data_IF_490430009716
#
_entry.id   IF_490430009716
#
_cell.length_a   1.000
_cell.length_b   1.000
_cell.length_c   1.000
_cell.angle_alpha   90.00
_cell.angle_beta   90.00
_cell.angle_gamma   90.00
#
_symmetry.space_group_name_H-M   'P 1'
#
loop_
_entity.id
_entity.type
_entity.pdbx_description
1 polymer ?
#
# COMPACT_ATOMS: atom_id res chain seq x y z
N UNK A 1 3.97 -18.03 13.93
CA UNK A 1 4.67 -17.60 12.74
C UNK A 1 6.21 -16.64 12.96
N UNK A 2 7.67 -17.20 12.49
CA UNK A 2 8.24 -16.32 13.07
C UNK A 2 8.59 -14.72 12.34
N UNK A 3 8.12 -14.24 13.08
CA UNK A 3 8.68 -13.21 12.80
C UNK A 3 10.37 -13.01 12.09
N UNK A 4 10.30 -13.52 10.81
CA UNK A 4 11.66 -13.02 10.28
C UNK A 4 11.54 -11.21 10.26
N UNK A 5 11.77 -10.62 10.68
CA UNK A 5 12.49 -9.34 11.37
C UNK A 5 13.10 -8.80 9.84
N UNK A 6 12.29 -8.10 9.18
CA UNK A 6 12.95 -7.49 7.68
C UNK A 6 14.25 -6.55 8.83
N UNK A 7 15.17 -6.95 8.06
CA UNK A 7 16.52 -6.31 8.47
C UNK A 7 16.23 -4.84 8.09
N UNK A 8 16.00 -3.92 8.87
CA UNK A 8 15.82 -2.30 8.29
C UNK A 8 16.80 -2.08 7.41
N UNK A 9 18.33 -2.80 7.16
CA UNK A 9 19.43 -2.23 7.25
C UNK A 9 19.18 -2.74 5.51
N UNK A 10 18.41 -4.02 5.50
CA UNK A 10 18.21 -4.70 4.15
C UNK A 10 17.51 -3.93 2.69
N UNK A 11 16.44 -2.55 3.98
CA UNK A 11 15.65 -2.29 2.73
C UNK A 11 15.27 -0.96 2.67
N UNK A 12 16.74 -0.60 3.62
CA UNK A 12 16.50 1.35 4.08
C UNK A 12 18.33 1.68 3.61
N UNK A 13 17.79 2.90 2.80
CA UNK A 13 18.86 3.26 2.19
C UNK A 13 18.67 3.33 0.45
N UNK A 14 19.56 3.64 0.15
CA UNK A 14 20.46 3.44 -1.27
C UNK A 14 21.78 2.35 -1.58
N UNK A 15 21.74 2.24 -3.01
CA UNK A 15 23.16 1.42 -3.44
C UNK A 15 23.46 1.75 -4.94
N UNK A 16 24.38 1.26 -5.29
CA UNK A 16 24.75 0.94 -6.24
C UNK A 16 23.94 0.80 -7.69
N UNK A 17 23.30 0.98 -8.67
CA UNK A 17 22.35 1.29 -9.69
C UNK A 17 22.74 -0.33 -9.92
N UNK A 18 21.81 -1.66 -9.79
CA UNK A 18 22.40 -2.86 -10.79
C UNK A 18 22.62 -3.09 -11.83
N UNK A 19 23.39 -3.62 -12.62
CA UNK A 19 23.63 -3.65 -13.42
C UNK A 19 22.51 -3.78 -14.65
N UNK A 20 21.54 -4.74 -14.11
CA UNK A 20 20.16 -4.90 -15.26
C UNK A 20 19.55 -3.82 -15.04
N UNK A 21 19.97 -2.65 -14.63
CA UNK A 21 18.94 -1.90 -13.92
C UNK A 21 19.52 -0.17 -14.60
N UNK A 22 20.75 -0.59 -15.11
CA UNK A 22 21.40 0.58 -15.57
C UNK A 22 21.26 1.36 -16.66
N UNK A 23 20.94 2.52 -17.36
CA UNK A 23 20.02 3.33 -18.11
C UNK A 23 21.43 5.19 -18.47
N UNK A 24 21.17 5.06 -20.06
CA UNK A 24 21.52 6.26 -20.07
C UNK A 24 21.40 7.58 -19.32
N UNK A 25 22.45 8.08 -18.32
CA UNK A 25 21.65 9.44 -17.85
C UNK A 25 21.85 10.44 -18.57
N UNK A 26 23.00 10.71 -19.23
CA UNK A 26 22.63 12.10 -20.11
C UNK A 26 21.06 12.33 -20.66
N UNK A 27 20.81 10.99 -21.35
CA UNK A 27 19.49 11.25 -21.71
C UNK A 27 18.53 11.36 -20.52
N UNK A 28 19.09 11.39 -19.43
CA UNK A 28 17.84 11.26 -18.70
C UNK A 28 17.95 13.04 -18.01
N UNK A 29 19.11 13.27 -17.79
CA UNK A 29 19.19 14.59 -17.83
C UNK A 29 18.92 15.82 -19.09
N UNK A 30 18.98 15.58 -19.88
CA UNK A 30 18.47 16.47 -21.24
C UNK A 30 16.98 15.95 -20.87
N UNK A 31 16.46 15.02 -20.81
CA UNK A 31 15.16 15.08 -20.14
C UNK A 31 14.49 15.98 -19.49
N UNK A 32 15.51 16.04 -17.81
CA UNK A 32 15.06 16.89 -16.88
C UNK A 32 15.41 18.32 -17.12
N UNK A 33 16.37 18.33 -18.06
CA UNK A 33 16.18 19.96 -18.64
C UNK A 33 15.03 20.59 -18.65
N UNK A 34 14.46 20.30 -19.75
CA UNK A 34 13.05 19.96 -20.60
C UNK A 34 12.01 20.35 -19.66
N UNK A 35 12.22 19.53 -18.61
CA UNK A 35 10.59 18.90 -17.87
C UNK A 35 10.42 18.80 -16.70
N UNK A 36 11.57 19.71 -15.94
CA UNK A 36 11.24 20.02 -14.53
C UNK A 36 11.59 21.17 -14.35
N UNK A 37 11.05 21.93 -13.65
CA UNK A 37 11.85 23.05 -13.51
C UNK A 37 12.64 23.57 -12.13
N UNK A 38 13.53 24.02 -12.27
CA UNK A 38 14.63 24.80 -11.27
C UNK A 38 15.42 23.48 -11.00
N UNK A 39 15.83 22.67 -12.55
CA UNK A 39 16.43 21.31 -12.21
C UNK A 39 18.07 21.85 -12.74
N UNK A 40 18.83 21.71 -12.35
CA UNK A 40 20.28 21.98 -12.53
C UNK A 40 21.48 20.80 -12.93
N UNK A 41 21.69 20.96 -13.73
CA UNK A 41 22.77 19.21 -14.47
C UNK A 41 23.76 18.55 -13.59
N UNK A 42 24.15 17.64 -14.48
CA UNK A 42 25.55 17.10 -13.34
C UNK A 42 24.51 16.33 -11.90
N UNK A 43 23.65 14.80 -13.21
CA UNK A 43 23.38 14.04 -11.75
C UNK A 43 24.04 12.67 -11.62
N UNK A 44 23.75 12.48 -10.07
CA UNK A 44 24.54 10.96 -9.85
C UNK A 44 23.11 10.09 -8.95
N UNK A 45 23.15 9.18 -9.81
CA UNK A 45 22.10 7.81 -9.81
C UNK A 45 22.61 6.79 -8.81
N UNK A 46 21.28 6.82 -7.63
CA UNK A 46 21.55 5.52 -6.50
C UNK A 46 20.15 4.94 -6.86
N UNK A 47 20.11 3.54 -6.68
CA UNK A 47 19.05 3.29 -6.34
C UNK A 47 18.66 2.91 -5.02
N UNK A 48 17.51 2.69 -4.64
CA UNK A 48 16.70 2.38 -3.27
C UNK A 48 16.84 0.63 -3.66
N UNK A 49 17.00 0.11 -2.10
CA UNK A 49 17.25 -1.28 -1.57
C UNK A 49 15.81 -1.35 -1.76
N UNK A 50 14.86 -0.86 -1.07
CA UNK A 50 13.34 -0.92 -1.14
C UNK A 50 12.51 -0.86 -2.68
N UNK A 51 11.71 -1.33 -3.12
CA UNK A 51 11.05 -1.32 -4.43
C UNK A 51 10.76 -2.56 -5.65
N UNK A 52 10.74 -3.61 -4.85
CA UNK A 52 10.52 -4.85 -5.79
C UNK A 52 10.12 -4.89 -7.09
N UNK A 53 8.81 -4.07 -7.23
CA UNK A 53 7.62 -4.17 -8.07
C UNK A 53 8.24 -2.90 -9.56
N UNK A 54 8.78 -1.98 -9.13
CA UNK A 54 9.08 -0.61 -10.27
C UNK A 54 10.51 -0.26 -8.87
N UNK A 55 11.78 -0.34 -9.92
CA UNK A 55 13.04 0.00 -9.85
C UNK A 55 12.72 1.58 -9.65
N UNK A 56 13.41 1.94 -8.28
CA UNK A 56 13.28 3.59 -7.58
C UNK A 56 14.70 3.74 -7.12
N UNK A 57 15.01 5.51 -7.67
CA UNK A 57 16.22 5.52 -7.84
C UNK A 57 16.06 6.78 -7.36
N UNK A 58 17.22 7.55 -6.62
CA UNK A 58 17.53 8.75 -5.94
C UNK A 58 18.12 9.73 -6.80
N UNK A 59 17.52 10.15 -7.85
CA UNK A 59 18.34 11.32 -8.68
C UNK A 59 19.07 12.81 -7.69
N UNK A 60 20.48 12.94 -7.37
CA UNK A 60 20.78 13.48 -6.56
C UNK A 60 21.56 14.88 -7.66
N UNK A 61 21.28 16.15 -7.54
CA UNK A 61 21.75 17.05 -8.62
C UNK A 61 22.30 18.08 -7.64
N UNK A 62 23.23 19.48 -8.45
CA UNK A 62 23.59 20.11 -7.56
C UNK A 62 22.88 21.03 -6.32
N UNK A 63 21.91 21.21 -6.60
CA UNK A 63 21.16 22.09 -6.05
C UNK A 63 19.68 21.20 -5.08
N UNK A 64 19.51 20.03 -5.34
CA UNK A 64 18.62 19.31 -4.77
C UNK A 64 18.55 17.68 -5.35
N UNK A 65 17.64 16.78 -4.19
CA UNK A 65 17.26 15.40 -4.91
C UNK A 65 16.29 15.20 -5.12
N UNK A 66 15.81 14.50 -6.15
CA UNK A 66 14.47 14.04 -6.60
C UNK A 66 14.53 12.18 -6.57
N UNK A 67 13.01 11.88 -6.97
CA UNK A 67 12.90 10.63 -6.75
C UNK A 67 13.02 9.97 -8.40
N UNK A 68 13.64 9.22 -9.13
CA UNK A 68 13.03 8.72 -9.98
C UNK A 68 12.23 7.07 -10.09
N UNK A 69 10.92 6.92 -10.55
CA UNK A 69 10.66 5.18 -10.41
C UNK A 69 10.22 4.70 -11.82
N UNK A 70 10.55 4.16 -11.83
CA UNK A 70 9.87 3.24 -13.45
C UNK A 70 9.58 2.02 -13.75
N UNK A 71 8.77 1.93 -14.90
CA UNK A 71 8.64 0.43 -15.05
C UNK A 71 9.71 -0.42 -15.34
N UNK A 72 9.55 -1.55 -14.56
CA UNK A 72 10.81 -2.67 -14.64
C UNK A 72 11.06 -2.97 -16.25
N UNK A 73 12.29 -2.83 -16.59
CA UNK A 73 12.59 -3.28 -18.01
C UNK A 73 12.33 -5.13 -18.21
N UNK A 74 12.04 -5.11 -19.93
CA UNK A 74 11.42 -6.26 -20.01
C UNK A 74 10.02 -6.41 -20.44
N UNK A 75 9.12 -7.78 -20.87
CA UNK A 75 8.22 -8.23 -21.11
C UNK A 75 7.50 -8.07 -19.57
N UNK A 76 6.64 -7.12 -19.71
CA UNK A 76 5.71 -6.81 -18.41
C UNK A 76 4.12 -7.53 -18.99
N UNK A 77 3.36 -8.09 -18.05
CA UNK A 77 1.67 -8.22 -17.95
C UNK A 77 0.95 -6.56 -18.15
N UNK A 78 0.18 -6.81 -19.20
CA UNK A 78 -0.44 -5.36 -20.02
C UNK A 78 -0.96 -4.36 -18.11
N UNK A 79 -0.87 -4.50 -17.34
CA UNK A 79 -1.58 -4.12 -16.14
C UNK A 79 -1.21 -3.71 -15.07
N UNK A 80 0.07 -4.33 -14.92
CA UNK A 80 1.26 -4.54 -14.35
C UNK A 80 2.07 -3.52 -14.36
N UNK A 81 2.80 -3.03 -13.24
CA UNK A 81 3.83 -2.29 -13.48
C UNK A 81 2.97 -0.35 -13.97
N UNK A 82 1.71 0.18 -13.70
CA UNK A 82 1.31 0.97 -14.09
C UNK A 82 2.13 2.03 -13.37
N UNK A 83 2.93 3.34 -13.70
CA UNK A 83 4.09 4.26 -13.22
C UNK A 83 2.97 5.38 -13.55
N UNK A 84 1.94 5.43 -15.11
CA UNK A 84 1.49 6.45 -15.23
C UNK A 84 0.60 6.74 -14.10
N UNK A 85 -0.43 5.65 -13.49
CA UNK A 85 -1.33 5.51 -12.76
C UNK A 85 -0.77 6.09 -11.29
N UNK A 86 0.17 5.75 -11.37
CA UNK A 86 0.69 6.33 -9.72
C UNK A 86 1.03 8.00 -9.77
N UNK A 87 1.26 8.43 -11.29
CA UNK A 87 1.96 9.59 -11.30
C UNK A 87 0.55 10.36 -10.98
N UNK A 88 -0.72 10.21 -11.94
CA UNK A 88 -1.33 10.72 -11.81
C UNK A 88 -2.34 10.96 -10.61
N UNK A 89 -2.51 10.20 -9.71
CA UNK A 89 -2.81 10.36 -8.56
C UNK A 89 -2.28 11.25 -7.83
N UNK A 90 -1.28 11.01 -7.82
CA UNK A 90 0.24 11.93 -6.49
C UNK A 90 -0.46 13.18 -7.32
N UNK A 91 0.07 13.43 -8.70
CA UNK A 91 -0.36 14.60 -9.16
C UNK A 91 -1.89 15.73 -8.73
N UNK A 92 -2.80 14.54 -8.53
CA UNK A 92 -3.99 15.10 -8.44
C UNK A 92 -4.13 15.33 -6.76
N UNK A 93 -3.33 14.64 -6.25
CA UNK A 93 -3.50 14.63 -4.37
C UNK A 93 -2.66 15.68 -3.94
N UNK A 94 -1.76 16.37 -5.28
CA UNK A 94 -0.44 17.64 -4.72
C UNK A 94 -1.87 18.55 -4.72
N UNK A 95 -2.75 18.75 -5.17
CA UNK A 95 -3.85 19.71 -4.78
C UNK A 95 -4.40 19.70 -3.48
N UNK A 96 -4.41 18.91 -3.05
CA UNK A 96 -4.73 18.88 -1.08
C UNK A 96 -3.84 18.79 -0.60
N UNK A 97 -4.37 18.33 1.06
CA UNK A 97 -3.70 18.52 2.10
C UNK A 97 -3.70 16.60 2.43
N UNK A 98 -3.19 16.05 1.33
CA UNK A 98 -2.79 14.94 1.80
C UNK A 98 -1.39 14.50 1.15
N UNK A 99 -0.42 14.03 2.35
CA UNK A 99 0.93 14.12 2.01
C UNK A 99 1.28 12.94 1.32
N UNK A 100 1.80 13.78 0.15
CA UNK A 100 2.49 12.91 -1.10
C UNK A 100 3.59 14.21 -1.06
N UNK A 101 4.56 13.27 -2.37
CA UNK A 101 5.53 14.09 -2.85
C UNK A 101 5.32 14.94 -4.00
N UNK A 102 5.71 16.05 -4.06
CA UNK A 102 5.76 16.50 -5.17
C UNK A 102 5.90 15.91 -6.56
N UNK A 103 4.78 16.00 -7.58
CA UNK A 103 4.87 15.11 -8.67
C UNK A 103 5.71 15.69 -9.68
N UNK A 104 6.52 16.20 -10.58
CA UNK A 104 7.51 17.02 -11.25
C UNK A 104 7.37 16.72 -13.11
N UNK A 105 7.92 15.26 -13.08
CA UNK A 105 7.37 15.15 -14.89
C UNK A 105 6.90 13.44 -15.23
N UNK A 106 5.55 12.60 -15.91
CA UNK A 106 6.12 11.53 -16.49
C UNK A 106 6.23 11.50 -17.53
N UNK A 107 7.28 10.52 -17.72
CA UNK A 107 7.70 10.72 -19.24
C UNK A 107 7.59 8.87 -19.60
N UNK A 108 6.80 9.11 -20.96
CA UNK A 108 5.80 8.11 -21.89
C UNK A 108 6.74 6.99 -22.93
N UNK A 109 7.92 7.97 -23.14
CA UNK A 109 8.79 8.18 -23.90
C UNK A 109 9.72 6.89 -23.55
N UNK A 110 9.76 5.41 -24.15
CA UNK A 110 10.91 4.92 -24.04
C UNK A 110 11.95 5.15 -24.56
N UNK A 111 12.08 5.89 -25.40
CA UNK A 111 14.04 5.93 -25.72
C UNK A 111 14.45 7.32 -25.32
N UNK A 112 14.08 7.13 -23.94
CA UNK A 112 14.75 8.33 -22.96
C UNK A 112 15.26 7.27 -21.99
N UNK A 113 14.69 6.38 -21.40
CA UNK A 113 16.09 5.53 -19.95
C UNK A 113 15.70 3.87 -21.09
N UNK A 114 14.97 3.82 -21.94
CA UNK A 114 14.22 2.23 -22.14
C UNK A 114 13.07 1.78 -21.72
N UNK A 115 12.40 2.38 -20.54
CA UNK A 115 10.61 2.32 -19.80
C UNK A 115 10.27 3.95 -19.52
N UNK A 116 8.85 3.66 -19.62
CA UNK A 116 8.25 4.47 -19.22
C UNK A 116 8.51 5.14 -17.01
N UNK A 117 8.47 5.87 -17.16
CA UNK A 117 8.79 6.11 -15.77
C UNK A 117 8.79 8.10 -15.25
N UNK A 118 8.43 8.34 -14.07
CA UNK A 118 8.40 9.40 -13.28
C UNK A 118 9.17 10.14 -12.45
N UNK A 119 9.18 11.46 -12.17
CA UNK A 119 9.95 12.30 -11.16
C UNK A 119 9.44 12.66 -10.28
N UNK A 120 9.69 12.70 -9.31
CA UNK A 120 8.73 13.22 -8.00
C UNK A 120 10.26 13.62 -6.81
N UNK A 121 9.48 14.07 -5.80
CA UNK A 121 10.13 15.47 -4.61
C UNK A 121 10.90 13.93 -3.82
N UNK A 122 11.96 14.14 -3.28
CA UNK A 122 12.71 13.31 -2.72
C UNK A 122 11.99 13.76 -1.06
N UNK A 123 12.04 13.40 -0.28
CA UNK A 123 11.49 13.31 0.95
C UNK A 123 12.26 12.93 1.94
N UNK A 124 12.89 13.94 2.92
CA UNK A 124 14.02 13.30 3.57
C UNK A 124 13.49 13.00 5.10
N UNK A 125 12.93 11.57 4.90
CA UNK A 125 12.47 11.44 6.61
C UNK A 125 12.75 9.28 6.81
N UNK A 126 11.65 8.86 7.13
CA UNK A 126 11.97 7.42 7.53
C UNK A 126 10.79 6.89 7.37
N UNK A 127 11.01 5.24 6.80
CA UNK A 127 10.35 4.10 6.58
C UNK A 127 10.37 3.36 7.99
N UNK A 128 8.89 3.28 8.48
CA UNK A 128 9.10 2.07 9.84
C UNK A 128 8.76 0.95 9.23
N UNK A 129 9.34 -0.48 9.65
CA UNK A 129 9.30 -1.77 9.32
C UNK A 129 8.12 -2.44 10.33
N UNK A 130 8.25 -1.99 11.73
CA UNK A 130 7.22 -2.87 12.40
C UNK A 130 6.58 -2.44 13.16
N UNK A 131 4.93 -3.35 12.94
CA UNK A 131 4.04 -1.98 13.60
C UNK A 131 3.70 -2.08 14.64
N UNK A 132 4.88 -2.97 15.87
CA UNK A 132 4.66 -3.35 16.97
C UNK A 132 5.35 -1.65 17.46
N UNK A 133 6.31 -1.54 16.75
CA UNK A 133 7.00 0.04 17.43
C UNK A 133 7.75 -0.28 18.39
N UNK A 134 8.57 -1.54 18.54
CA UNK A 134 9.10 -1.94 19.55
C UNK A 134 10.24 -1.07 20.16
N UNK A 135 11.19 -0.66 18.89
CA UNK A 135 12.55 0.22 19.52
C UNK A 135 11.39 1.48 19.61
N UNK A 136 10.50 1.78 19.64
CA UNK A 136 9.98 3.60 19.86
C UNK A 136 9.80 3.56 20.74
N UNK A 137 9.76 5.17 21.19
CA UNK A 137 9.27 5.49 22.72
C UNK A 137 7.87 6.02 22.31
N UNK A 138 7.41 6.05 23.34
CA UNK A 138 5.82 5.85 23.71
C UNK A 138 4.98 7.12 22.81
N UNK A 139 5.52 8.43 22.91
CA UNK A 139 5.08 9.39 22.29
C UNK A 139 5.30 9.13 20.67
N UNK A 140 6.78 8.81 20.20
CA UNK A 140 6.56 8.49 19.02
C UNK A 140 5.91 7.14 18.54
N UNK A 141 5.88 6.54 19.28
CA UNK A 141 4.75 5.96 18.92
C UNK A 141 3.13 6.01 18.28
N UNK A 142 2.56 6.75 19.76
CA UNK A 142 1.66 7.50 19.79
C UNK A 142 1.07 8.19 18.13
N UNK A 143 2.40 9.20 17.92
CA UNK A 143 2.37 10.33 17.62
C UNK A 143 2.28 10.03 15.85
N UNK A 144 2.83 8.64 15.32
CA UNK A 144 3.12 7.98 13.91
C UNK A 144 1.55 7.33 13.63
N UNK A 145 1.07 6.54 15.29
CA UNK A 145 -0.71 5.94 15.22
C UNK A 145 -1.52 7.02 14.50
N UNK A 146 -1.49 8.40 15.48
CA UNK A 146 -2.70 9.06 15.38
C UNK A 146 -2.36 9.96 13.75
N UNK A 147 -0.94 10.36 13.25
CA UNK A 147 -0.48 10.96 12.13
C UNK A 147 -0.87 9.76 10.88
N UNK A 148 -0.91 8.79 11.31
CA UNK A 148 -1.46 7.75 9.73
C UNK A 148 -2.83 7.72 10.28
N UNK A 149 -3.49 7.73 10.94
CA UNK A 149 -4.75 7.67 11.07
C UNK A 149 -5.53 9.37 10.52
N UNK A 150 -4.88 10.09 10.50
CA UNK A 150 -5.08 11.68 10.32
C UNK A 150 -4.74 11.55 8.52
N UNK A 151 -3.91 11.07 8.17
CA UNK A 151 -3.34 11.30 6.74
C UNK A 151 -4.31 10.36 5.79
N UNK A 152 -4.62 9.19 6.58
CA UNK A 152 -5.97 8.16 5.84
C UNK A 152 -6.99 8.99 5.70
N UNK A 153 -7.57 9.08 6.72
CA UNK A 153 -8.75 10.21 7.29
C UNK A 153 -9.15 11.52 6.05
N UNK A 154 -7.46 12.41 5.95
CA UNK A 154 -7.44 12.95 4.96
C UNK A 154 -7.37 12.40 3.12
N UNK A 155 -6.52 11.81 3.12
CA UNK A 155 -7.25 11.12 1.61
C UNK A 155 -8.31 10.56 1.52
N UNK A 156 -9.08 9.83 2.54
CA UNK A 156 -10.74 9.34 2.18
C UNK A 156 -11.47 11.03 2.21
N UNK A 157 -11.63 11.90 2.31
CA UNK A 157 -12.35 12.84 2.96
C UNK A 157 -12.13 13.77 0.90
N UNK A 158 -11.35 13.31 0.30
CA UNK A 158 -10.71 14.01 -0.62
C UNK A 158 -12.01 13.60 -1.81
N UNK A 159 -12.73 14.42 -2.12
CA UNK A 159 -13.42 14.56 -3.65
C UNK A 159 -13.08 13.94 -5.01
N UNK A 160 -13.26 12.39 -5.52
CA UNK A 160 -12.13 12.22 -6.89
C UNK A 160 -12.64 13.08 -7.93
N UNK A 161 -14.06 14.19 -7.59
CA UNK A 161 -14.23 14.63 -8.88
C UNK A 161 -13.43 15.92 -8.94
N UNK A 162 -13.46 16.50 -7.92
CA UNK A 162 -13.07 17.73 -7.43
C UNK A 162 -11.28 18.00 -7.91
N UNK A 163 -10.75 16.82 -8.05
CA UNK A 163 -9.08 17.24 -8.66
C UNK A 163 -9.17 16.19 -10.00
N UNK A 164 -9.94 15.85 -10.46
CA UNK A 164 -10.13 15.21 -11.37
C UNK A 164 -9.86 13.60 -11.86
N UNK A 165 -9.84 13.12 -11.10
CA UNK A 165 -9.81 11.44 -10.68
C UNK A 165 -11.49 10.73 -10.97
N UNK A 166 -12.59 11.34 -11.53
CA UNK A 166 -13.71 10.63 -12.00
C UNK A 166 -13.65 9.79 -12.55
N UNK A 167 -12.25 9.87 -13.53
CA UNK A 167 -11.93 8.47 -14.22
C UNK A 167 -10.80 7.09 -13.68
N UNK A 168 -10.37 7.09 -12.41
CA UNK A 168 -9.56 6.93 -12.21
C UNK A 168 -9.89 5.20 -11.63
N UNK A 169 -10.91 5.18 -11.47
CA UNK A 169 -11.30 3.44 -11.12
C UNK A 169 -13.29 3.78 -11.41
N UNK A 170 -13.36 2.50 -11.27
CA UNK A 170 -14.98 2.06 -11.19
C UNK A 170 -15.77 2.70 -10.06
N UNK A 171 -16.69 3.54 -9.95
CA UNK A 171 -17.45 4.02 -9.11
C UNK A 171 -18.13 2.71 -8.72
N UNK A 172 -18.40 2.98 -7.23
CA UNK A 172 -19.87 1.72 -6.74
C UNK A 172 -18.98 0.38 -6.78
N UNK A 173 -20.05 -0.37 -5.43
CA UNK A 173 -19.87 -1.60 -5.52
C UNK A 173 -18.50 -2.53 -5.03
N UNK A 174 -17.41 -1.42 -4.90
CA UNK A 174 -16.53 -1.55 -4.47
C UNK A 174 -15.89 -3.35 -3.94
N UNK A 175 -16.56 -3.50 -2.83
CA UNK A 175 -16.25 -4.69 -1.91
C UNK A 175 -16.91 -5.62 -3.09
N UNK A 176 -17.89 -5.96 -3.31
CA UNK A 176 -18.64 -6.90 -4.53
C UNK A 176 -17.70 -7.43 -5.42
N UNK A 177 -17.32 -6.39 -6.24
CA UNK A 177 -15.91 -6.77 -7.43
C UNK A 177 -14.61 -7.08 -7.08
N UNK A 178 -14.71 -6.75 -5.54
CA UNK A 178 -13.27 -7.38 -4.85
C UNK A 178 -13.60 -8.54 -4.48
N UNK A 179 -14.85 -9.01 -4.19
CA UNK A 179 -15.06 -10.22 -3.65
C UNK A 179 -14.98 -11.39 -4.60
N UNK A 180 -15.77 -10.75 -5.98
CA UNK A 180 -15.79 -11.46 -7.17
C UNK A 180 -14.59 -11.99 -7.91
N UNK A 181 -13.31 -10.96 -7.98
CA UNK A 181 -11.91 -11.16 -7.90
C UNK A 181 -11.47 -12.07 -7.33
N UNK A 182 -11.56 -11.96 -6.18
CA UNK A 182 -10.67 -12.53 -5.30
C UNK A 182 -11.15 -14.21 -4.79
N UNK A 183 -12.63 -14.54 -5.26
CA UNK A 183 -13.16 -15.68 -5.45
C UNK A 183 -12.65 -16.02 -6.53
N UNK A 184 -12.69 -15.81 -7.55
CA UNK A 184 -12.18 -16.44 -8.60
C UNK A 184 -10.73 -16.40 -8.63
N UNK A 185 -9.88 -15.52 -8.32
CA UNK A 185 -8.41 -15.93 -8.26
C UNK A 185 -8.27 -17.48 -7.29
N UNK A 186 -9.10 -17.53 -6.13
CA UNK A 186 -8.70 -18.37 -5.05
C UNK A 186 -8.94 -19.74 -5.95
N UNK A 187 -10.09 -19.70 -6.43
CA UNK A 187 -10.62 -20.59 -6.71
C UNK A 187 -9.32 -21.18 -8.05
N UNK A 188 -8.88 -20.41 -9.19
CA UNK A 188 -7.86 -20.90 -9.98
C UNK A 188 -6.51 -21.16 -9.27
N UNK A 189 -6.53 -20.53 -8.07
CA UNK A 189 -5.18 -21.32 -7.52
C UNK A 189 -4.60 -22.19 -6.84
N UNK A 190 -6.40 -22.79 -6.06
CA UNK A 190 -6.05 -23.61 -5.22
C UNK A 190 -5.15 -25.01 -4.93
N UNK A 191 -4.61 -24.98 -3.97
CA UNK A 191 -3.75 -25.90 -3.83
C UNK A 191 -3.92 -27.08 -3.12
N UNK A 192 -5.33 -26.69 -1.65
CA UNK A 192 -5.91 -27.61 -1.31
C UNK A 192 -7.65 -26.98 -1.09
N UNK A 193 -8.55 -28.00 -0.81
CA UNK A 193 -9.51 -27.32 -0.21
C UNK A 193 -10.02 -27.03 1.09
N UNK A 194 -10.18 -25.67 1.32
CA UNK A 194 -10.21 -24.77 2.71
C UNK A 194 -11.52 -24.17 3.00
N UNK A 195 -11.97 -25.40 3.15
CA UNK A 195 -14.05 -25.18 4.11
C UNK A 195 -14.10 -23.71 4.08
N UNK A 196 -13.11 -22.68 5.04
CA UNK A 196 -13.63 -21.47 5.19
C UNK A 196 -14.03 -20.63 4.29
N UNK A 197 -13.14 -21.07 3.05
CA UNK A 197 -12.99 -20.19 1.72
C UNK A 197 -13.94 -20.50 1.02
N UNK A 198 -14.47 -21.68 0.78
CA UNK A 198 -15.52 -22.32 0.50
C UNK A 198 -16.89 -21.46 1.03
N UNK A 199 -16.85 -21.71 2.26
CA UNK A 199 -18.07 -20.84 2.84
C UNK A 199 -18.20 -18.83 2.33
N UNK A 200 -16.79 -18.86 2.63
CA UNK A 200 -16.96 -17.07 2.52
C UNK A 200 -16.76 -16.45 1.18
N UNK A 201 -16.63 -17.78 0.20
CA UNK A 201 -16.60 -17.77 -1.32
C UNK A 201 -18.23 -17.41 -1.66
N UNK A 202 -19.22 -18.70 -0.75
CA UNK A 202 -20.81 -18.80 -1.01
C UNK A 202 -21.62 -17.66 -0.25
N UNK A 203 -20.80 -17.11 0.96
CA UNK A 203 -21.53 -16.19 2.17
C UNK A 203 -21.43 -14.95 1.71
N UNK A 204 -20.26 -13.71 1.65
CA UNK A 204 -19.72 -12.97 1.01
C UNK A 204 -20.63 -12.23 -0.02
N UNK A 205 -21.12 -12.66 -0.81
CA UNK A 205 -21.57 -12.10 -2.34
C UNK A 205 -23.22 -11.78 -1.73
N UNK A 206 -23.42 -12.46 -0.86
CA UNK A 206 -25.34 -12.28 -0.20
C UNK A 206 -24.95 -11.52 0.86
N UNK A 207 -23.83 -10.71 1.58
CA UNK A 207 -24.19 -10.20 2.99
C UNK A 207 -22.67 -8.95 2.72
N UNK A 208 -22.92 -8.42 1.65
CA UNK A 208 -21.65 -7.04 1.12
C UNK A 208 -22.11 -6.21 2.43
N UNK A 209 -21.13 -5.23 2.86
CA UNK A 209 -21.14 -4.03 3.60
C UNK A 209 -21.93 -3.06 2.55
N UNK A 210 -22.29 -1.97 2.96
CA UNK A 210 -23.13 -0.57 2.53
C UNK A 210 -22.07 0.03 2.26
N UNK A 211 -21.74 0.20 0.85
CA UNK A 211 -20.38 1.63 0.21
C UNK A 211 -21.30 2.86 0.28
N UNK A 212 -21.00 3.13 1.56
CA UNK A 212 -21.75 4.75 2.12
C UNK A 212 -20.96 6.14 1.18
N UNK A 213 -19.61 5.58 0.52
CA UNK A 213 -19.15 6.86 0.26
C UNK A 213 -18.06 6.03 -1.09
N UNK A 214 -18.09 6.41 -2.20
CA UNK A 214 -17.01 6.21 -3.16
C UNK A 214 -15.79 6.93 -3.03
N UNK A 215 -14.51 6.90 -3.07
CA UNK A 215 -13.29 7.50 -2.43
C UNK A 215 -11.95 6.90 -3.27
N UNK A 216 -11.14 7.89 -2.97
CA UNK A 216 -9.70 6.94 -3.18
C UNK A 216 -9.24 6.12 -2.16
N UNK A 217 -8.94 4.92 -2.83
CA UNK A 217 -8.25 4.06 -1.66
C UNK A 217 -6.87 4.15 -2.03
N UNK A 218 -6.39 3.57 -1.35
CA UNK A 218 -4.71 3.24 -1.17
C UNK A 218 -4.80 1.88 -1.97
N UNK A 219 -5.30 1.00 -0.97
CA UNK A 219 -5.40 -0.47 -1.58
C UNK A 219 -4.39 -1.37 -0.41
N UNK A 220 -3.14 -0.94 -0.21
CA UNK A 220 -1.80 -1.00 0.92
C UNK A 220 -1.52 -0.54 1.53
N UNK A 221 -2.72 0.60 2.54
CA UNK A 221 -1.79 1.24 3.41
C UNK A 221 -1.29 1.12 4.69
N UNK A 222 -0.26 1.18 5.23
CA UNK A 222 0.60 0.39 5.75
C UNK A 222 1.42 1.45 6.57
N UNK A 223 2.34 0.78 7.38
CA UNK A 223 3.58 1.18 8.21
C UNK A 223 4.93 1.54 7.19
N UNK A 224 4.76 0.62 6.64
CA UNK A 224 6.05 0.52 5.37
C UNK A 224 5.98 1.46 4.44
N UNK A 225 4.50 1.72 4.38
CA UNK A 225 4.37 2.80 2.55
C UNK A 225 3.88 3.92 3.09
N UNK A 226 4.38 4.28 4.39
CA UNK A 226 4.13 5.69 4.59
C UNK A 226 5.78 6.38 5.16
N UNK A 227 6.21 7.28 4.96
CA UNK A 227 7.58 7.85 5.27
C UNK A 227 6.82 9.61 6.41
N UNK A 228 7.39 8.74 7.82
CA UNK A 228 7.53 9.94 9.07
C UNK A 228 8.52 11.26 8.70
N UNK A 229 8.35 11.93 9.57
CA UNK A 229 9.52 12.86 9.32
C UNK A 229 10.57 12.79 10.38
N UNK A 230 12.14 13.03 9.77
CA UNK A 230 13.12 12.72 10.20
C UNK A 230 13.13 12.72 11.86
N UNK A 231 12.68 13.55 12.68
CA UNK A 231 12.80 13.80 13.53
C UNK A 231 11.74 13.80 14.58
N UNK A 232 10.50 13.51 13.76
CA UNK A 232 8.93 14.20 13.97
C UNK A 232 8.05 13.00 13.39
N UNK A 233 7.15 12.63 14.68
CA UNK A 233 6.37 11.25 14.19
C UNK A 233 5.08 11.83 13.13
N UNK A 234 4.74 12.69 12.40
CA UNK A 234 3.85 12.87 11.58
C UNK A 234 4.15 12.33 10.21
N UNK A 235 3.70 11.91 9.32
CA UNK A 235 3.42 11.33 7.94
C UNK A 235 3.69 12.90 6.81
N UNK A 236 5.05 12.56 6.33
CA UNK A 236 5.25 13.63 5.48
C UNK A 236 5.12 12.86 4.38
N UNK A 237 5.16 11.93 3.77
CA UNK A 237 4.70 11.30 2.55
C UNK A 237 3.54 9.36 2.78
N UNK A 238 2.63 9.37 1.72
CA UNK A 238 2.46 8.12 1.45
C UNK A 238 2.65 7.91 0.20
N UNK A 239 3.52 6.68 -0.14
CA UNK A 239 4.37 5.72 -1.42
C UNK A 239 3.34 4.64 -1.49
N UNK A 240 3.66 4.06 -2.67
CA UNK A 240 3.15 3.32 -3.37
C UNK A 240 2.14 3.08 -3.46
N UNK A 241 1.45 3.82 -4.83
CA UNK A 241 0.30 4.26 -5.29
C UNK A 241 -0.37 3.34 -6.06
N UNK A 242 0.22 2.13 -6.51
CA UNK A 242 0.18 1.20 -7.27
C UNK A 242 -1.41 0.23 -7.64
N UNK A 243 -1.66 -0.23 -6.06
CA UNK A 243 -2.69 -0.75 -5.83
C UNK A 243 -4.27 0.51 -5.48
N UNK A 244 -3.54 2.29 -5.88
CA UNK A 244 -4.46 2.84 -5.92
C UNK A 244 -5.96 2.91 -6.41
N UNK A 245 -7.09 3.08 -6.09
CA UNK A 245 -8.35 3.22 -7.34
C UNK A 245 -9.23 3.93 -6.33
N UNK A 246 -10.49 4.65 -7.06
CA UNK A 246 -11.92 4.42 -6.83
C UNK A 246 -12.46 3.43 -6.06
N UNK A 247 -12.90 3.33 -4.63
CA UNK A 247 -13.35 2.13 -3.95
C UNK A 247 -14.13 2.62 -2.82
N UNK A 248 -14.10 1.96 -1.77
CA UNK A 248 -14.54 2.37 -0.46
C UNK A 248 -13.72 2.41 0.35
N UNK A 249 -13.87 3.58 1.21
CA UNK A 249 -12.66 4.20 2.35
C UNK A 249 -12.95 3.55 3.42
N UNK A 250 -13.77 2.92 3.92
CA UNK A 250 -14.19 2.18 5.18
C UNK A 250 -13.18 0.21 4.87
N UNK A 251 -13.61 0.58 3.67
CA UNK A 251 -12.46 -1.45 3.09
C UNK A 251 -11.28 -0.73 3.28
N UNK A 252 -10.48 0.73 2.97
CA UNK A 252 -9.67 0.31 2.40
C UNK A 252 -8.84 0.94 4.03
N UNK A 253 -9.73 1.72 5.17
CA UNK A 253 -8.98 1.70 6.22
C UNK A 253 -9.26 0.72 7.30
N UNK A 254 -10.33 -0.60 7.23
CA UNK A 254 -10.55 -1.46 7.57
C UNK A 254 -9.19 -2.40 7.56
N UNK A 255 -8.69 -2.56 5.99
CA UNK A 255 -7.60 -3.38 5.88
C UNK A 255 -6.14 -3.31 6.24
N UNK A 256 -5.67 -1.66 6.29
CA UNK A 256 -5.12 -0.74 7.15
C UNK A 256 -4.88 -1.56 8.57
N UNK A 257 -6.13 -1.56 9.14
CA UNK A 257 -6.64 -2.25 10.23
C UNK A 257 -6.28 -3.32 10.69
N UNK A 258 -6.22 -4.49 9.99
CA UNK A 258 -5.68 -5.63 10.34
C UNK A 258 -4.79 -5.86 10.98
N UNK A 259 -3.80 -5.03 11.03
CA UNK A 259 -2.31 -5.68 11.51
C UNK A 259 -3.14 -5.88 12.95
N UNK A 260 -3.91 -5.06 13.71
CA UNK A 260 -4.69 -5.71 15.20
C UNK A 260 -5.10 -6.64 15.32
N UNK A 261 -6.06 -7.52 14.11
CA UNK A 261 -6.21 -8.55 14.15
C UNK A 261 -4.81 -9.69 14.14
N UNK A 262 -3.95 -9.16 13.23
CA UNK A 262 -2.94 -10.28 12.71
C UNK A 262 -1.46 -10.46 13.65
N UNK A 263 -1.47 -9.48 14.76
CA UNK A 263 0.24 -9.01 15.32
C UNK A 263 -0.46 -9.58 16.16
N UNK A 264 -0.13 -10.09 17.14
CA UNK A 264 -0.38 -10.69 18.16
C UNK A 264 -0.02 -9.66 19.49
N UNK A 265 0.75 -8.42 19.53
CA UNK A 265 1.66 -7.32 19.96
C UNK A 265 0.15 -6.15 19.84
N UNK A 266 -0.05 -5.91 18.90
CA UNK A 266 -1.36 -5.31 18.41
C UNK A 266 -2.76 -5.50 19.05
N UNK A 267 -2.86 -6.89 18.71
CA UNK A 267 -4.34 -7.26 19.78
C UNK A 267 -3.89 -7.28 21.16
N UNK A 268 -3.00 -7.20 21.80
CA UNK A 268 -2.88 -6.99 23.19
C UNK A 268 -2.78 -5.09 23.60
N UNK A 269 -4.15 -4.91 24.68
CA UNK A 269 -4.53 -3.97 24.78
C UNK A 269 -3.33 -3.29 25.66
N UNK A 270 -3.26 -4.15 26.75
CA UNK A 270 -2.05 -3.61 27.59
C UNK A 270 -0.85 -3.19 26.58
N UNK A 271 -0.02 -4.27 26.47
CA UNK A 271 0.75 -3.78 24.86
C UNK A 271 0.56 -2.13 24.44
N UNK A 272 -0.51 -2.22 23.71
CA UNK A 272 -0.52 -0.86 23.00
C UNK A 272 -0.94 0.50 23.85
N UNK A 273 -1.03 0.35 25.18
CA UNK A 273 -1.18 1.60 25.94
C UNK A 273 0.15 1.36 26.79
N UNK A 274 0.81 0.61 27.19
CA UNK A 274 2.27 0.71 27.53
C UNK A 274 2.81 1.33 26.58
N UNK A 275 2.53 1.06 25.03
CA UNK A 275 3.51 1.70 23.90
C UNK A 275 3.16 3.33 23.22
N UNK A 276 1.75 3.21 23.61
CA UNK A 276 0.99 4.38 23.44
C UNK A 276 -0.09 4.54 21.86
N UNK A 277 0.29 3.24 21.31
CA UNK A 277 -0.48 2.60 20.26
C UNK A 277 -1.70 3.12 20.70
N UNK A 278 -2.88 3.92 20.15
CA UNK A 278 -4.17 3.47 20.04
C UNK A 278 -4.68 2.40 19.96
N UNK A 279 -5.64 1.54 21.02
CA UNK A 279 -6.20 0.19 20.73
C UNK A 279 -7.07 0.72 19.78
N UNK A 280 -7.59 -0.65 19.06
CA UNK A 280 -8.43 -0.83 17.99
C UNK A 280 -9.55 0.06 17.99
N UNK A 281 -10.09 0.09 18.92
CA UNK A 281 -11.66 0.65 18.98
C UNK A 281 -11.41 2.27 19.55
N UNK A 282 -10.46 2.67 19.90
CA UNK A 282 -10.12 4.31 19.74
C UNK A 282 -9.56 4.70 18.67
N UNK A 283 -8.70 3.67 17.80
CA UNK A 283 -8.45 4.06 16.40
C UNK A 283 -9.35 4.13 15.16
N UNK A 284 -10.12 3.12 15.56
CA UNK A 284 -11.51 3.46 14.56
C UNK A 284 -12.41 4.51 14.63
N UNK A 285 -12.74 4.84 16.23
CA UNK A 285 -13.73 6.32 16.42
C UNK A 285 -12.80 7.10 16.38
N UNK A 286 -11.48 7.43 16.26
CA UNK A 286 -10.44 8.66 15.71
C UNK A 286 -10.95 8.93 14.28
N UNK A 287 -10.75 7.87 13.27
CA UNK A 287 -11.04 7.88 11.77
C UNK A 287 -12.49 8.17 11.65
N UNK A 288 -13.43 7.78 12.05
CA UNK A 288 -15.11 7.30 11.91
C UNK A 288 -15.46 8.96 12.40
N UNK A 289 -14.82 9.29 13.70
CA UNK A 289 -14.72 11.45 13.81
C UNK A 289 -14.41 11.69 12.49
N UNK A 290 -13.65 11.93 11.81
CA UNK A 290 -12.90 12.80 11.00
C UNK A 290 -13.55 12.68 9.43
N UNK A 291 -14.05 11.43 9.71
CA UNK A 291 -14.66 10.71 8.06
C UNK A 291 -16.09 11.30 8.04
N UNK A 292 -16.68 11.70 9.46
CA UNK A 292 -18.33 11.88 9.73
C UNK A 292 -18.73 10.63 9.03
N UNK A 293 -18.45 8.83 9.04
CA UNK A 293 -18.78 7.80 8.80
C UNK A 293 -19.03 6.92 10.24
N UNK A 294 -19.92 6.55 10.56
CA UNK A 294 -20.01 5.21 11.49
C UNK A 294 -19.50 4.14 10.78
N UNK A 295 -18.60 3.43 11.53
CA UNK A 295 -17.58 2.32 11.13
C UNK A 295 -18.34 1.10 11.92
N UNK A 296 -19.15 1.11 13.00
CA UNK A 296 -19.12 0.59 14.45
C UNK A 296 -19.77 -0.89 13.77
N UNK A 297 -21.12 -0.33 13.43
CA UNK A 297 -21.75 -1.43 12.55
C UNK A 297 -21.59 -2.21 11.61
N UNK A 298 -20.74 -2.71 10.54
CA UNK A 298 -20.28 -2.71 9.80
C UNK A 298 -18.52 -3.73 9.82
N UNK A 299 -17.84 -3.29 11.18
CA UNK A 299 -16.61 -3.27 11.07
C UNK A 299 -16.01 -5.01 11.01
N UNK A 300 -16.91 -5.85 11.39
CA UNK A 300 -16.77 -6.95 11.74
C UNK A 300 -17.11 -7.93 9.91
N UNK A 301 -17.78 -7.22 9.25
CA UNK A 301 -18.33 -7.51 8.01
C UNK A 301 -17.14 -6.90 7.08
N UNK A 302 -16.69 -5.55 7.37
CA UNK A 302 -15.04 -5.30 6.68
C UNK A 302 -13.95 -6.43 6.66
N UNK A 303 -14.09 -6.43 8.22
CA UNK A 303 -12.64 -7.63 8.66
C UNK A 303 -12.78 -8.75 8.00
N UNK A 304 -14.00 -9.59 8.22
CA UNK A 304 -14.44 -10.78 7.32
C UNK A 304 -14.09 -10.91 5.84
N UNK A 305 -14.12 -9.68 5.35
CA UNK A 305 -14.05 -9.41 3.71
C UNK A 305 -12.51 -9.18 3.40
N UNK A 306 -12.02 -8.22 4.34
CA UNK A 306 -10.53 -8.03 4.30
C UNK A 306 -9.53 -9.35 4.46
N UNK A 307 -9.45 -10.22 5.29
CA UNK A 307 -8.94 -11.53 5.90
C UNK A 307 -9.55 -12.28 4.60
N UNK A 308 -10.58 -12.09 4.35
CA UNK A 308 -10.83 -12.82 3.02
C UNK A 308 -9.73 -12.77 1.79
N UNK A 309 -9.67 -11.65 1.68
CA UNK A 309 -8.94 -10.78 0.40
C UNK A 309 -7.83 -11.20 0.55
N UNK A 310 -7.39 -10.94 1.50
CA UNK A 310 -5.30 -11.21 2.15
C UNK A 310 -5.65 -12.86 1.89
N UNK A 311 -6.22 -14.02 2.29
CA UNK A 311 -6.45 -15.44 1.85
C UNK A 311 -6.28 -15.27 0.47
N UNK A 312 -7.01 -14.75 -0.32
CA UNK A 312 -6.87 -14.87 -1.95
C UNK A 312 -5.83 -14.45 -2.76
N UNK A 313 -4.98 -13.54 -2.03
CA UNK A 313 -4.24 -12.80 -2.44
C UNK A 313 -2.81 -14.20 -2.23
N UNK A 314 -2.59 -14.51 -0.82
CA UNK A 314 -1.58 -15.29 -0.79
C UNK A 314 -2.15 -16.72 -1.18
N UNK A 315 -3.02 -17.44 -1.52
CA UNK A 315 -3.77 -18.25 -2.52
C UNK A 315 -3.14 -18.65 -3.87
N UNK A 316 -2.89 -17.05 -4.37
CA UNK A 316 -2.36 -16.96 -5.65
C UNK A 316 -0.77 -16.94 -5.45
N UNK A 317 -0.22 -16.44 -4.38
CA UNK A 317 0.95 -16.69 -4.36
C UNK A 317 1.79 -18.54 -4.66
N UNK A 318 1.05 -18.92 -3.65
CA UNK A 318 1.13 -20.35 -3.37
C UNK A 318 0.76 -21.35 -5.03
N UNK A 319 -0.22 -20.76 -5.85
CA UNK A 319 -1.11 -20.81 -7.16
C UNK A 319 0.51 -20.72 -8.05
N UNK A 320 1.02 -19.62 -7.92
CA UNK A 320 2.67 -19.29 -8.55
C UNK A 320 3.28 -20.35 -8.34
N UNK A 321 3.90 -20.66 -6.96
CA UNK A 321 4.85 -21.81 -6.70
C UNK A 321 4.52 -23.19 -7.20
N UNK A 322 3.48 -23.62 -7.09
CA UNK A 322 2.62 -24.49 -7.91
C UNK A 322 3.01 -25.04 -9.53
N UNK A 323 2.88 -23.61 -9.89
CA UNK A 323 3.34 -23.27 -11.25
C UNK A 323 4.56 -23.38 -11.93
N UNK A 324 5.57 -23.22 -11.02
CA UNK A 324 6.51 -23.03 -10.72
C UNK A 324 7.25 -21.55 -11.63
N UNK A 325 6.04 -20.49 -11.00
CA UNK A 325 6.06 -18.75 -11.63
C UNK A 325 6.71 -18.27 -10.37
N UNK A 326 6.94 -18.85 -9.14
CA UNK A 326 7.07 -17.91 -8.12
C UNK A 326 8.72 -17.07 -8.00
N UNK A 327 8.66 -15.80 -8.13
CA UNK A 327 9.96 -14.82 -8.33
C UNK A 327 10.78 -15.17 -7.07
N UNK A 328 10.65 -15.63 -5.94
CA UNK A 328 11.04 -15.36 -4.63
C UNK A 328 10.86 -17.14 -4.27
N UNK A 329 12.13 -18.02 -3.91
CA UNK A 329 12.52 -19.06 -3.41
C UNK A 329 11.34 -19.38 -2.14
N UNK A 330 11.33 -18.54 -1.14
CA UNK A 330 10.11 -18.25 0.23
C UNK A 330 8.88 -18.05 0.04
N UNK A 331 8.47 -18.00 -1.32
CA UNK A 331 7.12 -17.70 -1.48
C UNK A 331 6.13 -18.52 -1.03
N UNK A 332 6.55 -19.92 -0.85
CA UNK A 332 5.31 -20.82 -0.01
C UNK A 332 5.33 -20.14 0.78
N UNK A 333 6.14 -20.34 2.04
CA UNK A 333 6.12 -19.82 3.43
C UNK A 333 5.55 -18.46 3.71
N UNK A 334 5.84 -17.84 2.85
CA UNK A 334 5.07 -16.51 3.24
C UNK A 334 3.74 -16.43 3.03
N UNK A 335 3.27 -17.63 1.86
CA UNK A 335 1.83 -17.53 1.88
C UNK A 335 0.90 -18.49 2.85
N UNK A 336 1.50 -19.47 3.53
CA UNK A 336 1.24 -20.45 4.55
C UNK A 336 0.03 -20.06 5.61
N UNK A 337 -0.16 -18.44 5.64
CA UNK A 337 -1.43 -18.21 6.32
C UNK A 337 -2.97 -18.18 5.72
N UNK A 338 -2.99 -19.29 4.48
CA UNK A 338 -3.98 -18.88 3.95
C UNK A 338 -5.21 -19.29 4.65
N UNK A 339 -4.94 -20.56 5.32
CA UNK A 339 -6.01 -21.58 6.11
C UNK A 339 -6.38 -20.73 7.57
N UNK A 340 -5.41 -20.12 7.76
CA UNK A 340 -5.38 -18.96 9.13
C UNK A 340 -6.20 -18.06 8.54
N UNK A 341 -6.08 -17.43 7.71
CA UNK A 341 -6.87 -16.40 8.08
C UNK A 341 -8.16 -16.24 7.49
N UNK A 342 -8.64 -17.52 6.88
CA UNK A 342 -10.05 -18.37 6.47
C UNK A 342 -10.77 -18.30 7.25
N UNK A 343 -10.06 -19.15 8.25
CA UNK A 343 -10.79 -19.94 9.33
C UNK A 343 -10.94 -18.75 10.38
N UNK A 344 -9.64 -17.63 10.57
CA UNK A 344 -10.45 -16.51 11.28
C UNK A 344 -11.68 -15.68 11.10
N UNK A 345 -11.75 -15.77 9.72
CA UNK A 345 -12.87 -14.51 9.14
C UNK A 345 -14.06 -15.70 8.86
N UNK A 346 -14.33 -16.63 8.79
CA UNK A 346 -15.44 -17.32 9.14
C UNK A 346 -15.94 -17.56 10.59
N UNK A 347 -15.19 -17.96 11.42
CA UNK A 347 -15.19 -17.74 12.62
C UNK A 347 -15.67 -16.60 13.41
N UNK A 348 -15.20 -15.31 12.74
CA UNK A 348 -16.00 -13.89 13.06
C UNK A 348 -17.52 -14.09 12.60
N UNK A 349 -17.35 -14.25 10.87
CA UNK A 349 -19.36 -14.58 10.32
C UNK A 349 -20.17 -15.37 11.45
N UNK A 350 -19.63 -16.85 11.92
CA UNK A 350 -20.24 -17.62 12.87
C UNK A 350 -20.53 -16.94 13.86
N UNK A 351 -19.45 -16.14 14.66
CA UNK A 351 -19.86 -15.34 15.57
C UNK A 351 -20.91 -14.30 15.81
N UNK A 352 -20.77 -13.79 14.96
CA UNK A 352 -21.32 -12.20 14.47
C UNK A 352 -22.47 -12.02 13.78
N UNK A 353 -22.73 -13.24 12.81
CA UNK A 353 -23.98 -12.47 11.45
C UNK A 353 -24.83 -14.31 11.06
N UNK A 354 -23.97 -15.17 12.36
CA UNK A 354 -25.21 -16.21 11.91
C UNK A 354 -25.52 -16.95 13.29
#
# INVERSE_FOLDING_TARGET
>A
MSNELHDPDENTGTMEVLDRHQFDTSKLEDYMHENVDDFEGDITIEEFKGGQSNPTYKVISPNQSYVLRRKPPGKLLKSAHAVDREYTVITALNKTNVPVPRSYALCEDEDVIGTAFYIMEFKDGRVLWDPAMEDSHKEEAKGVYESMNDSMAKLHSVDPMEIGLENFGKPGNYVGRQVARWSKQYIDSETETIASMNNLIDWLPKNLPTEKKTGIVHGDYSLSNVMVGKNDPGVIAILDWELSTLGDPCADFNYHCLQYTMNPKLADKAYCQEKGIPVIDEYVNLYSEQINIDLTEEWDLYTAYNLFKLAGILQGILGRVRDGTAANENAADRAAGVKNLSDTAWDLVKKNFL
#
